data_IF_598968825139
#
_entry.id   IF_598968825139
#
_cell.length_a   1.000
_cell.length_b   1.000
_cell.length_c   1.000
_cell.angle_alpha   90.00
_cell.angle_beta   90.00
_cell.angle_gamma   90.00
#
_symmetry.space_group_name_H-M   'P 1'
#
loop_
_entity.id
_entity.type
_entity.pdbx_description
1 polymer ?
#
# COMPACT_ATOMS: atom_id res chain seq x y z
N UNK A 1 18.07 21.34 -11.21
CA UNK A 1 17.11 20.64 -10.58
C UNK A 1 17.68 19.18 -9.54
N UNK A 2 18.08 19.34 -8.34
CA UNK A 2 18.84 18.39 -8.01
C UNK A 2 18.26 17.20 -7.84
N UNK A 3 18.53 16.50 -9.15
CA UNK A 3 18.13 14.61 -8.75
C UNK A 3 19.02 13.95 -7.86
N UNK A 4 18.24 13.98 -6.56
CA UNK A 4 18.94 13.55 -5.72
C UNK A 4 17.52 12.04 -5.59
N UNK A 5 18.55 11.28 -5.04
CA UNK A 5 18.08 10.13 -4.89
C UNK A 5 17.03 10.32 -3.61
N UNK A 6 15.77 9.55 -4.11
CA UNK A 6 14.29 9.40 -3.52
C UNK A 6 14.70 9.30 -1.90
N UNK A 7 14.45 9.76 -0.71
CA UNK A 7 14.75 9.54 0.87
C UNK A 7 14.14 8.07 1.29
N UNK A 8 12.94 8.30 0.47
CA UNK A 8 11.92 6.89 1.07
C UNK A 8 11.42 6.45 -0.41
N UNK A 9 11.25 5.31 0.21
CA UNK A 9 10.34 4.77 -0.70
C UNK A 9 9.13 4.08 -0.22
N UNK A 10 7.81 4.83 -1.42
CA UNK A 10 6.27 4.22 -0.52
C UNK A 10 5.81 3.36 -0.73
N UNK A 11 5.67 2.39 -0.07
CA UNK A 11 4.93 1.22 0.37
C UNK A 11 3.49 1.84 0.82
N UNK A 12 2.41 1.03 -0.35
CA UNK A 12 1.15 1.14 -0.36
C UNK A 12 0.76 -0.34 -0.06
N UNK A 13 -0.05 -0.46 1.20
CA UNK A 13 -0.82 -2.11 1.66
C UNK A 13 -2.36 -1.58 1.23
N UNK A 14 -3.10 -2.51 0.99
CA UNK A 14 -4.82 -2.77 0.88
C UNK A 14 -5.23 -2.55 2.16
N UNK A 15 -5.92 -1.89 2.72
CA UNK A 15 -6.45 -1.62 3.45
C UNK A 15 -8.36 -2.71 3.34
N UNK A 16 -8.57 -3.26 4.21
CA UNK A 16 -10.00 -4.34 4.59
C UNK A 16 -10.21 -3.74 5.85
N UNK A 17 -11.81 -2.74 5.87
CA UNK A 17 -12.70 -3.05 6.92
C UNK A 17 -14.04 -3.87 6.66
N UNK A 18 -14.72 -3.54 7.91
CA UNK A 18 -16.03 -4.13 7.90
C UNK A 18 -17.07 -2.98 8.16
N UNK A 19 -18.08 -3.34 7.12
CA UNK A 19 -19.29 -2.49 7.12
C UNK A 19 -20.09 -2.49 7.73
N UNK A 20 -20.87 -1.55 8.00
CA UNK A 20 -22.07 -1.56 9.23
C UNK A 20 -23.07 -2.71 8.56
N UNK A 21 -23.37 -3.03 7.31
CA UNK A 21 -24.08 -4.33 6.86
C UNK A 21 -23.51 -5.24 7.25
N UNK A 22 -22.35 -5.65 7.71
CA UNK A 22 -21.34 -6.55 7.89
C UNK A 22 -20.62 -6.92 6.63
N UNK A 23 -20.52 -6.74 5.37
CA UNK A 23 -19.68 -6.54 4.43
C UNK A 23 -18.43 -6.47 4.39
N UNK A 24 -17.38 -6.63 3.73
CA UNK A 24 -16.37 -6.48 3.85
C UNK A 24 -15.61 -5.16 2.25
N UNK A 25 -15.55 -3.96 2.61
CA UNK A 25 -15.00 -3.37 1.93
C UNK A 25 -13.28 -3.56 2.03
N UNK A 26 -12.46 -3.95 0.52
CA UNK A 26 -11.21 -3.30 0.48
C UNK A 26 -10.75 -2.69 -0.43
N UNK A 27 -9.78 -1.99 -0.27
CA UNK A 27 -8.87 -0.60 -1.66
C UNK A 27 -7.86 -0.41 -0.82
N UNK A 28 -7.08 0.33 -2.12
CA UNK A 28 -5.55 0.92 -1.71
C UNK A 28 -6.14 2.24 -1.84
N UNK A 29 -5.49 2.70 -0.70
CA UNK A 29 -5.55 4.19 -0.19
C UNK A 29 -5.54 5.63 -1.23
N UNK A 30 -4.72 5.04 -2.22
CA UNK A 30 -4.19 5.94 -3.66
C UNK A 30 -5.34 5.72 -4.26
N UNK A 31 -6.70 5.08 -4.07
CA UNK A 31 -7.11 4.10 -5.31
C UNK A 31 -8.99 5.10 -5.16
N UNK A 32 -9.68 5.40 -5.98
CA UNK A 32 -10.86 5.97 -6.36
C UNK A 32 -12.02 4.97 -6.15
N UNK A 33 -11.16 3.80 -6.25
CA UNK A 33 -11.80 2.45 -6.20
C UNK A 33 -11.63 1.54 -5.42
N UNK A 34 -12.72 0.61 -5.19
CA UNK A 34 -12.81 -0.15 -4.11
C UNK A 34 -13.70 -1.40 -4.40
N UNK A 35 -13.84 -2.83 -3.66
CA UNK A 35 -14.55 -4.08 -3.81
C UNK A 35 -15.39 -4.41 -2.47
N UNK A 36 -16.17 -4.90 -2.78
CA UNK A 36 -17.06 -5.52 -1.66
C UNK A 36 -17.01 -6.80 -1.07
N UNK A 37 -17.50 -7.79 -0.29
CA UNK A 37 -17.45 -9.12 -0.23
C UNK A 37 -17.89 -9.19 1.04
N UNK A 38 -18.81 -10.21 0.92
CA UNK A 38 -19.16 -11.22 2.74
C UNK A 38 -18.13 -11.59 3.23
N UNK A 39 -17.05 -11.70 2.95
CA UNK A 39 -15.56 -12.11 4.22
C UNK A 39 -14.40 -11.39 4.05
N UNK A 40 -13.86 -10.98 4.46
CA UNK A 40 -12.54 -10.47 4.80
C UNK A 40 -11.66 -11.09 3.74
N UNK A 41 -11.27 -12.13 4.06
CA UNK A 41 -10.68 -13.27 2.81
C UNK A 41 -11.22 -12.55 1.35
N UNK A 42 -12.80 -12.82 1.33
CA UNK A 42 -13.39 -12.68 -0.20
C UNK A 42 -12.98 -11.01 -0.50
N UNK A 43 -12.40 -9.95 0.37
CA UNK A 43 -12.58 -8.63 -0.08
C UNK A 43 -11.25 -8.66 -0.29
N UNK A 44 -10.04 -9.07 0.21
CA UNK A 44 -8.44 -9.29 -0.07
C UNK A 44 -8.60 -9.72 -1.27
N UNK A 45 -9.10 -11.44 -1.92
CA UNK A 45 -9.07 -11.52 -3.10
C UNK A 45 -9.66 -10.87 -3.89
N UNK A 46 -10.92 -10.63 -3.81
CA UNK A 46 -11.52 -9.44 -5.24
C UNK A 46 -10.80 -8.15 -5.18
N UNK A 47 -9.91 -7.69 -4.26
CA UNK A 47 -9.21 -6.90 -4.41
C UNK A 47 -7.95 -6.77 -5.06
N UNK A 48 -7.40 -8.16 -5.19
CA UNK A 48 -6.11 -8.73 -6.26
C UNK A 48 -6.97 -8.46 -7.38
N UNK A 49 -7.72 -9.52 -7.72
CA UNK A 49 -8.28 -9.53 -9.03
C UNK A 49 -8.78 -8.59 -9.87
N UNK A 50 -9.34 -7.32 -9.40
CA UNK A 50 -9.73 -6.31 -9.96
C UNK A 50 -8.36 -5.61 -9.68
N UNK A 51 -7.13 -5.28 -9.28
CA UNK A 51 -5.96 -4.80 -9.50
C UNK A 51 -5.21 -5.39 -10.66
N UNK A 52 -5.48 -6.78 -10.66
CA UNK A 52 -4.54 -7.78 -12.10
C UNK A 52 -5.48 -6.89 -13.04
N UNK A 53 -7.44 -7.39 -12.97
CA UNK A 53 -7.93 -6.33 -14.31
C UNK A 53 -7.56 -5.34 -14.65
N UNK A 54 -7.33 -4.21 -13.89
CA UNK A 54 -6.94 -2.67 -14.44
C UNK A 54 -5.54 -2.39 -14.40
N UNK A 55 -4.30 -3.20 -13.79
CA UNK A 55 -2.89 -3.40 -14.68
C UNK A 55 -3.34 -3.96 -16.63
N UNK A 56 -3.85 -5.22 -16.71
CA UNK A 56 -4.08 -5.44 -17.58
C UNK A 56 -4.87 -4.50 -18.84
N UNK A 57 -6.01 -3.53 -18.06
CA UNK A 57 -6.25 -2.62 -19.06
C UNK A 57 -5.62 -1.65 -19.27
N UNK A 58 -4.90 -1.30 -18.75
CA UNK A 58 -3.54 -0.10 -18.67
C UNK A 58 -4.99 1.24 -17.77
N UNK A 59 -5.39 0.85 -16.68
CA UNK A 59 -6.74 1.74 -15.78
C UNK A 59 -6.01 2.09 -15.01
N UNK A 60 -4.58 1.27 -14.62
CA UNK A 60 -3.42 1.90 -13.15
C UNK A 60 -3.47 3.23 -13.23
N UNK A 61 -3.71 3.86 -12.65
CA UNK A 61 -2.70 5.06 -12.23
C UNK A 61 -1.43 4.82 -11.70
N UNK A 62 -0.57 5.43 -12.64
CA UNK A 62 0.92 5.26 -12.23
C UNK A 62 1.56 6.59 -11.93
N UNK A 63 0.97 7.35 -11.60
CA UNK A 63 1.40 8.85 -11.25
C UNK A 63 2.77 9.11 -10.66
N UNK A 64 3.30 10.40 -10.20
CA UNK A 64 4.38 9.64 -9.27
C UNK A 64 4.16 9.58 -7.62
N UNK A 65 4.67 8.75 -6.71
CA UNK A 65 4.84 8.51 -5.15
C UNK A 65 4.90 9.87 -4.79
N UNK A 66 5.35 11.22 -5.11
CA UNK A 66 5.89 12.29 -4.35
C UNK A 66 4.41 12.66 -3.81
N UNK A 67 3.45 13.23 -4.34
CA UNK A 67 1.95 13.53 -3.97
C UNK A 67 1.90 12.83 -2.45
N UNK A 68 1.49 11.57 -2.58
CA UNK A 68 1.22 10.73 -1.58
C UNK A 68 2.14 10.93 -0.71
N UNK A 69 3.60 10.62 -0.68
CA UNK A 69 4.71 10.77 0.06
C UNK A 69 4.35 12.31 0.83
N UNK A 70 4.27 13.12 0.37
CA UNK A 70 4.13 14.68 0.93
C UNK A 70 3.09 14.60 1.86
N UNK A 71 2.09 14.18 1.47
CA UNK A 71 0.92 14.37 2.37
C UNK A 71 0.82 13.03 3.62
N UNK A 72 1.08 11.73 3.42
CA UNK A 72 1.48 10.89 4.44
C UNK A 72 2.94 11.59 5.58
N UNK A 73 3.72 12.04 5.26
CA UNK A 73 4.40 12.55 6.39
C UNK A 73 3.57 13.54 6.76
N UNK A 74 3.20 14.43 6.20
CA UNK A 74 2.49 15.31 6.97
C UNK A 74 0.89 15.39 7.84
N UNK A 75 0.22 13.87 7.57
CA UNK A 75 -0.56 13.70 8.11
C UNK A 75 -0.80 11.62 7.39
N UNK A 76 -0.43 11.19 8.64
CA UNK A 76 -0.62 9.45 8.10
C UNK A 76 -1.59 9.03 7.77
N UNK A 77 -1.45 8.64 6.40
CA UNK A 77 -2.67 7.69 5.49
C UNK A 77 -2.59 6.57 6.22
N UNK A 78 -3.53 5.97 6.74
CA UNK A 78 -3.35 4.27 6.85
C UNK A 78 -3.04 3.50 5.53
N UNK A 79 -2.23 2.26 5.83
CA UNK A 79 -1.97 2.09 4.52
C UNK A 79 -0.95 2.01 3.42
N UNK A 80 -0.72 3.66 3.95
CA UNK A 80 0.73 4.05 3.35
C UNK A 80 1.91 4.12 4.38
N UNK A 81 3.14 3.58 3.23
CA UNK A 81 4.59 3.63 5.03
C UNK A 81 5.39 4.14 3.89
N UNK A 82 6.19 5.52 4.53
CA UNK A 82 7.36 6.02 3.90
C UNK A 82 8.23 5.68 4.89
N UNK A 83 9.12 4.33 4.24
CA UNK A 83 10.18 3.54 4.39
C UNK A 83 11.51 4.08 4.12
N UNK A 84 12.67 3.61 4.76
CA UNK A 84 13.80 4.54 4.24
C UNK A 84 14.31 4.22 3.41
N UNK A 85 14.76 4.87 2.17
CA UNK A 85 15.31 3.85 0.74
C UNK A 85 16.26 2.73 1.46
N UNK A 86 17.13 3.09 2.37
CA UNK A 86 18.57 1.87 2.18
C UNK A 86 18.38 1.21 3.18
N UNK A 87 17.11 1.20 4.03
CA UNK A 87 16.40 -0.05 4.72
C UNK A 87 15.93 -0.51 3.72
N UNK A 88 14.61 -0.29 2.82
CA UNK A 88 14.25 -0.91 1.60
C UNK A 88 15.00 -1.61 0.66
N UNK A 89 15.87 -0.81 0.64
CA UNK A 89 16.93 -1.39 -0.93
C UNK A 89 17.39 -2.82 -0.61
N UNK A 90 17.92 -2.74 0.70
CA UNK A 90 18.68 -3.51 1.73
C UNK A 90 17.54 -4.78 1.43
N UNK A 91 16.68 -4.67 2.13
CA UNK A 91 15.42 -5.89 2.64
C UNK A 91 15.31 -6.27 0.98
N UNK A 92 14.99 -5.72 0.07
CA UNK A 92 15.14 -6.05 -1.26
C UNK A 92 15.85 -7.05 -2.13
N UNK A 93 17.12 -6.58 -1.57
CA UNK A 93 18.20 -7.42 -2.25
C UNK A 93 18.54 -8.61 -0.98
N UNK A 94 17.77 -8.83 -0.19
CA UNK A 94 17.36 -10.14 0.66
C UNK A 94 17.48 -11.25 0.19
N UNK A 95 16.79 -12.33 0.64
CA UNK A 95 16.03 -13.84 0.53
C UNK A 95 14.62 -13.29 1.34
N UNK A 96 15.04 -13.10 1.90
CA UNK A 96 13.51 -12.78 2.93
C UNK A 96 12.77 -11.77 2.88
N UNK A 97 12.83 -10.47 1.53
CA UNK A 97 12.48 -9.26 1.50
C UNK A 97 11.36 -9.29 2.24
N UNK A 98 9.90 -10.20 1.46
CA UNK A 98 8.70 -10.30 2.00
C UNK A 98 8.27 -10.01 2.92
N UNK A 99 8.80 -11.23 4.05
CA UNK A 99 8.86 -11.25 5.45
C UNK A 99 9.62 -10.05 5.84
N UNK A 100 10.57 -9.50 5.93
CA UNK A 100 11.53 -8.50 6.02
C UNK A 100 10.46 -7.17 5.98
N UNK A 101 10.19 -7.16 5.04
CA UNK A 101 9.07 -5.75 4.69
C UNK A 101 7.87 -6.00 5.47
N UNK A 102 7.25 -7.19 5.95
CA UNK A 102 5.84 -7.40 6.66
C UNK A 102 6.16 -6.97 8.01
N UNK A 103 7.21 -7.48 8.37
CA UNK A 103 7.57 -7.60 9.76
C UNK A 103 7.97 -5.96 10.15
N UNK A 104 8.53 -5.10 9.34
CA UNK A 104 9.10 -3.89 9.44
C UNK A 104 7.56 -2.84 9.24
N UNK A 105 6.90 -3.04 8.82
CA UNK A 105 5.08 -2.86 8.68
C UNK A 105 4.63 -2.47 10.10
N UNK A 106 4.39 -4.38 10.07
CA UNK A 106 3.83 -4.18 11.35
C UNK A 106 4.68 -3.57 12.46
N UNK A 107 5.79 -3.28 12.90
CA UNK A 107 6.73 -2.57 14.09
C UNK A 107 5.48 -1.26 13.64
N UNK A 108 5.86 -0.56 12.54
CA UNK A 108 5.17 1.08 12.33
C UNK A 108 3.87 1.37 12.66
N UNK A 109 2.74 -0.12 12.46
CA UNK A 109 1.73 0.16 12.99
C UNK A 109 1.75 0.05 14.56
N UNK A 110 2.43 -0.35 15.13
CA UNK A 110 2.15 -0.89 16.69
C UNK A 110 2.75 0.45 17.54
N UNK A 111 3.73 1.50 16.21
CA UNK A 111 4.61 2.68 16.88
C UNK A 111 3.69 3.95 17.06
N UNK A 112 2.33 3.61 16.34
CA UNK A 112 1.65 5.10 16.06
C UNK A 112 0.43 5.02 17.25
#
# INVERSE_FOLDING_TARGET
>A
MDSGTPEYVVVVRPRVERQNDQSWKAWYPKSDWHVIADTEDGARLKLRDEFERRLNAGELDTEPNESLLAHHLADPIPGVYAIDRDVYMRMRTGPNFRRDLDALIGQIETER
#
